data_IF_241074787772
#
_entry.id   IF_241074787772
#
_cell.length_a   1.000
_cell.length_b   1.000
_cell.length_c   1.000
_cell.angle_alpha   90.00
_cell.angle_beta   90.00
_cell.angle_gamma   90.00
#
_symmetry.space_group_name_H-M   'P 1'
#
loop_
_entity.id
_entity.type
_entity.pdbx_description
1 polymer ?
#
# COMPACT_ATOMS: atom_id res chain seq x y z
N UNK A 1 12.96 58.24 -46.68
CA UNK A 1 12.86 56.61 -46.29
C UNK A 1 13.80 56.29 -45.06
N UNK A 2 13.89 56.08 -44.19
CA UNK A 2 14.67 54.91 -43.15
C UNK A 2 14.54 55.54 -41.68
N UNK A 3 13.87 55.14 -40.82
CA UNK A 3 14.05 54.67 -39.13
C UNK A 3 14.23 55.64 -38.26
N UNK A 4 13.43 56.03 -36.87
CA UNK A 4 13.17 56.26 -35.94
C UNK A 4 14.28 55.52 -34.94
N UNK A 5 15.36 56.23 -34.15
CA UNK A 5 15.81 55.88 -33.32
C UNK A 5 15.99 56.62 -32.09
N UNK A 6 15.35 56.04 -31.11
CA UNK A 6 14.49 56.32 -29.46
C UNK A 6 15.89 56.00 -29.18
N UNK A 7 16.34 56.96 -28.34
CA UNK A 7 17.45 57.45 -27.86
C UNK A 7 17.37 56.70 -26.08
N UNK A 8 17.63 56.44 -25.06
CA UNK A 8 17.16 57.03 -23.59
C UNK A 8 18.23 57.38 -23.19
N UNK A 9 18.16 59.01 -22.50
CA UNK A 9 19.00 59.36 -21.64
C UNK A 9 18.75 58.90 -20.59
N UNK A 10 19.86 58.83 -19.58
CA UNK A 10 20.13 58.16 -17.97
C UNK A 10 20.95 59.46 -17.37
N UNK A 11 20.08 59.99 -16.39
CA UNK A 11 20.85 60.94 -15.75
C UNK A 11 21.17 60.23 -14.31
N UNK A 12 22.11 60.14 -14.40
CA UNK A 12 22.74 59.99 -13.21
C UNK A 12 22.85 61.44 -12.13
N UNK A 13 22.77 60.86 -10.42
CA UNK A 13 22.82 61.89 -9.67
C UNK A 13 24.13 61.97 -9.80
N UNK A 14 24.21 63.27 -9.35
CA UNK A 14 25.90 63.96 -9.23
C UNK A 14 26.70 63.41 -8.28
N UNK A 15 27.58 62.69 -7.93
CA UNK A 15 28.38 62.03 -6.98
C UNK A 15 29.42 62.82 -6.64
N UNK A 16 29.72 63.81 -5.64
CA UNK A 16 31.02 64.55 -5.21
C UNK A 16 32.21 63.61 -4.86
N UNK A 17 32.74 63.34 -5.94
CA UNK A 17 34.07 62.63 -4.98
C UNK A 17 35.01 63.30 -4.82
N UNK A 18 35.31 63.59 -2.97
CA UNK A 18 36.11 64.06 -2.37
C UNK A 18 37.17 63.65 -3.20
N UNK A 19 38.27 63.96 -4.06
CA UNK A 19 39.83 63.27 -4.42
C UNK A 19 40.27 64.32 -3.63
N UNK A 20 41.38 62.99 -2.62
CA UNK A 20 42.67 63.90 -1.81
C UNK A 20 43.91 64.44 -3.16
N UNK A 21 44.28 65.54 -3.09
CA UNK A 21 45.27 66.17 -4.16
C UNK A 21 46.22 64.90 -3.60
N UNK A 22 46.84 64.08 -4.58
CA UNK A 22 47.82 63.20 -5.10
C UNK A 22 49.17 63.84 -4.63
N UNK A 23 49.27 63.55 -4.11
CA UNK A 23 50.87 63.53 -3.92
C UNK A 23 51.90 62.68 -5.00
N UNK A 24 52.48 63.00 -5.57
CA UNK A 24 53.12 62.77 -6.84
C UNK A 24 54.27 62.12 -6.53
N UNK A 25 54.00 60.73 -5.77
CA UNK A 25 54.95 59.75 -5.26
C UNK A 25 54.13 58.77 -5.45
N UNK A 26 54.22 57.64 -6.26
CA UNK A 26 53.76 56.09 -6.32
C UNK A 26 54.72 55.33 -5.12
N UNK A 27 54.32 55.33 -4.40
CA UNK A 27 54.67 54.30 -3.21
C UNK A 27 54.87 53.00 -4.09
N UNK A 28 56.18 52.57 -3.81
CA UNK A 28 56.66 51.20 -4.71
C UNK A 28 56.17 50.19 -3.98
N UNK A 29 55.87 50.47 -1.94
CA UNK A 29 54.70 49.56 -1.50
C UNK A 29 53.60 49.01 -2.13
N UNK A 30 52.74 49.86 -3.11
CA UNK A 30 51.69 49.88 -3.41
C UNK A 30 51.76 48.84 -4.60
N UNK A 31 52.60 49.49 -5.65
CA UNK A 31 52.57 48.24 -6.41
C UNK A 31 53.66 46.55 -6.05
N UNK A 32 53.93 46.83 -4.36
CA UNK A 32 54.57 45.40 -4.03
C UNK A 32 53.29 44.53 -3.45
N UNK A 33 52.28 45.69 -2.86
CA UNK A 33 51.17 44.88 -2.37
C UNK A 33 50.26 44.11 -3.78
N UNK A 34 49.73 45.12 -5.27
CA UNK A 34 49.03 44.25 -5.85
C UNK A 34 50.00 43.54 -6.56
N UNK A 35 51.95 43.24 -6.52
CA UNK A 35 52.15 41.73 -6.77
C UNK A 35 51.96 40.87 -5.96
N UNK A 36 52.11 40.83 -4.70
CA UNK A 36 51.72 39.90 -3.34
C UNK A 36 50.16 39.17 -4.09
N UNK A 37 49.40 39.93 -4.28
CA UNK A 37 48.25 39.82 -4.79
C UNK A 37 47.77 39.28 -6.14
N UNK A 38 49.02 39.10 -6.71
CA UNK A 38 48.94 38.00 -8.47
C UNK A 38 49.64 36.70 -7.91
N UNK A 39 50.57 36.99 -6.83
CA UNK A 39 51.66 35.81 -6.66
C UNK A 39 50.52 34.53 -6.49
N UNK A 40 50.40 33.55 -7.10
CA UNK A 40 49.81 32.09 -6.63
C UNK A 40 49.12 32.00 -4.81
N UNK A 41 48.76 31.73 -4.47
CA UNK A 41 48.09 32.00 -3.53
C UNK A 41 48.97 30.65 -2.94
N UNK A 42 49.63 30.90 -1.72
CA UNK A 42 51.23 30.03 -1.12
C UNK A 42 50.20 28.19 -0.89
N UNK A 43 50.92 27.36 -1.35
CA UNK A 43 50.30 26.45 -1.23
C UNK A 43 50.23 25.98 0.28
N UNK A 44 48.85 25.81 0.94
CA UNK A 44 48.53 25.93 1.79
C UNK A 44 49.44 24.17 2.53
N UNK A 45 50.14 24.38 3.39
CA UNK A 45 50.41 23.19 3.93
C UNK A 45 49.48 22.23 4.19
N UNK A 46 50.24 21.08 3.95
CA UNK A 46 49.03 19.28 3.48
C UNK A 46 48.63 19.40 5.14
N UNK A 47 49.39 20.05 6.05
CA UNK A 47 48.84 19.20 7.89
C UNK A 47 47.53 20.84 7.97
N UNK A 48 47.40 21.85 7.43
CA UNK A 48 46.08 22.53 7.19
C UNK A 48 44.84 21.97 6.43
N UNK A 49 44.70 20.75 6.11
CA UNK A 49 43.26 20.06 5.22
C UNK A 49 42.92 19.30 6.69
N UNK A 50 41.41 19.80 7.01
CA UNK A 50 40.99 19.28 7.98
C UNK A 50 40.92 18.00 7.07
N UNK A 51 40.34 16.73 8.16
CA UNK A 51 40.75 15.37 7.69
C UNK A 51 39.22 15.37 7.46
N UNK A 52 38.87 15.30 5.40
CA UNK A 52 38.02 15.10 4.58
C UNK A 52 37.75 13.32 4.64
N UNK A 53 36.60 13.23 5.75
CA UNK A 53 36.31 11.45 5.87
C UNK A 53 35.20 11.79 4.76
N UNK A 54 35.28 10.88 3.79
CA UNK A 54 34.20 10.87 2.56
C UNK A 54 32.95 10.24 3.17
N UNK A 55 31.89 10.74 2.34
CA UNK A 55 30.47 10.12 2.95
C UNK A 55 30.34 8.90 2.95
N UNK A 56 30.58 8.17 1.99
CA UNK A 56 30.77 6.89 1.58
C UNK A 56 31.03 6.13 2.70
N UNK A 57 32.31 6.23 3.37
CA UNK A 57 32.51 5.86 4.49
C UNK A 57 31.82 5.69 5.96
N UNK A 58 30.97 6.55 5.99
CA UNK A 58 29.62 6.67 6.53
C UNK A 58 29.32 5.30 6.61
N UNK A 59 29.35 4.51 7.62
CA UNK A 59 28.68 3.24 7.22
C UNK A 59 26.32 3.02 7.05
N UNK A 60 25.63 4.73 7.69
CA UNK A 60 24.49 5.01 7.41
C UNK A 60 24.18 5.50 5.94
N UNK A 61 25.45 5.88 5.12
CA UNK A 61 25.23 6.29 3.43
C UNK A 61 24.95 4.68 2.98
N UNK A 62 25.37 3.83 3.39
CA UNK A 62 25.39 2.56 2.59
C UNK A 62 23.59 2.10 3.09
N UNK A 63 23.03 2.30 4.80
CA UNK A 63 21.91 2.03 4.68
C UNK A 63 20.36 2.98 3.58
N UNK A 64 21.19 4.36 3.99
CA UNK A 64 20.05 5.05 3.30
C UNK A 64 20.20 4.89 1.93
N UNK A 65 21.23 4.22 0.77
CA UNK A 65 21.78 3.71 -0.26
C UNK A 65 20.95 2.58 -0.52
N UNK A 66 20.87 1.35 0.45
CA UNK A 66 20.07 0.44 0.43
C UNK A 66 18.59 0.82 0.21
N UNK A 67 18.05 1.32 1.12
CA UNK A 67 16.48 1.62 1.27
C UNK A 67 16.28 2.63 -0.30
N UNK A 68 16.77 3.28 -0.93
CA UNK A 68 16.51 4.09 -2.36
C UNK A 68 16.76 2.81 -3.18
N UNK A 69 17.86 2.09 -3.07
CA UNK A 69 17.73 0.49 -3.90
C UNK A 69 16.43 -0.43 -3.33
N UNK A 70 15.91 -0.56 -2.64
CA UNK A 70 14.72 -1.48 -1.96
C UNK A 70 13.46 -0.64 -2.18
N UNK A 71 13.26 0.86 -2.47
CA UNK A 71 12.06 1.01 -2.37
C UNK A 71 11.64 1.30 -3.72
N UNK A 72 12.40 0.69 -5.19
CA UNK A 72 12.48 0.29 -6.47
C UNK A 72 11.52 -1.11 -6.64
N UNK A 73 12.13 -2.12 -6.32
CA UNK A 73 11.38 -3.34 -6.39
C UNK A 73 9.76 -3.73 -5.33
N UNK A 74 9.70 -2.89 -3.93
CA UNK A 74 8.78 -2.33 -3.54
C UNK A 74 7.62 -2.27 -4.60
N UNK A 75 7.97 -0.85 -4.86
CA UNK A 75 7.02 -0.23 -5.63
C UNK A 75 6.62 -0.68 -7.28
N UNK A 76 7.36 -1.22 -7.43
CA UNK A 76 6.84 -2.21 -8.87
C UNK A 76 6.29 -3.19 -8.37
N UNK A 77 6.42 -4.37 -7.67
CA UNK A 77 5.42 -5.04 -7.12
C UNK A 77 3.86 -4.56 -6.53
N UNK A 78 4.07 -3.04 -6.06
CA UNK A 78 2.34 -2.93 -5.66
C UNK A 78 1.89 -2.46 -7.33
N UNK A 79 2.73 -2.05 -7.69
CA UNK A 79 2.11 -1.69 -8.91
C UNK A 79 2.12 -2.76 -10.07
N UNK A 80 2.55 -3.80 -9.70
CA UNK A 80 1.86 -5.19 -10.48
C UNK A 80 0.82 -5.78 -10.11
N UNK A 81 0.65 -5.93 -8.62
CA UNK A 81 -0.52 -6.00 -7.88
C UNK A 81 -1.68 -5.25 -8.25
N UNK A 82 -1.30 -3.79 -8.28
CA UNK A 82 -3.14 -3.02 -8.41
C UNK A 82 -3.24 -3.13 -10.26
N UNK A 83 -2.22 -3.67 -10.98
CA UNK A 83 -2.41 -3.47 -12.37
C UNK A 83 -3.23 -4.69 -12.50
N UNK A 84 -2.73 -5.98 -11.77
CA UNK A 84 -3.69 -7.23 -12.01
C UNK A 84 -4.80 -7.04 -11.60
N UNK A 85 -5.03 -5.95 -10.46
CA UNK A 85 -6.49 -5.62 -9.80
C UNK A 85 -7.23 -5.04 -11.04
N UNK A 86 -6.82 -3.97 -11.84
CA UNK A 86 -7.46 -3.85 -12.61
C UNK A 86 -7.78 -4.10 -14.14
N UNK A 87 -7.22 -5.39 -14.36
CA UNK A 87 -6.88 -6.16 -15.63
C UNK A 87 -8.12 -6.95 -15.62
N UNK A 88 -8.31 -7.80 -14.40
CA UNK A 88 -9.47 -8.64 -14.42
C UNK A 88 -9.95 -8.39 -13.15
N UNK A 89 -10.66 -7.61 -12.36
CA UNK A 89 -11.64 -7.63 -11.08
C UNK A 89 -12.25 -8.75 -10.52
N UNK A 90 -12.78 -9.46 -11.38
CA UNK A 90 -13.51 -10.14 -11.23
C UNK A 90 -12.82 -11.20 -10.62
N UNK A 91 -11.94 -11.86 -11.92
CA UNK A 91 -11.09 -13.17 -10.88
C UNK A 91 -10.10 -12.84 -10.08
N UNK A 92 -9.84 -11.56 -9.82
CA UNK A 92 -9.14 -11.44 -8.45
C UNK A 92 -10.08 -11.52 -7.27
N UNK A 93 -11.38 -11.00 -7.14
CA UNK A 93 -12.02 -10.82 -6.66
C UNK A 93 -12.79 -11.92 -5.76
N UNK A 94 -13.05 -12.94 -7.05
CA UNK A 94 -13.37 -14.85 -6.62
C UNK A 94 -11.81 -15.10 -6.27
N UNK A 95 -10.73 -14.96 -6.55
CA UNK A 95 -9.35 -15.38 -6.09
C UNK A 95 -9.42 -14.96 -4.54
N UNK A 96 -9.63 -13.80 -3.92
CA UNK A 96 -9.40 -13.16 -2.97
C UNK A 96 -11.01 -14.14 -1.92
N UNK A 97 -12.58 -14.47 -2.51
CA UNK A 97 -13.48 -14.83 -2.37
C UNK A 97 -13.10 -16.38 -1.76
N UNK A 98 -12.29 -17.03 -2.24
CA UNK A 98 -12.00 -18.56 -2.58
C UNK A 98 -10.87 -18.48 -1.23
N UNK A 99 -10.12 -17.46 -0.91
CA UNK A 99 -8.82 -17.76 -0.18
C UNK A 99 -9.74 -17.31 1.44
N UNK A 100 -10.15 -16.50 1.45
CA UNK A 100 -10.78 -16.38 2.71
C UNK A 100 -12.15 -17.24 2.57
N UNK A 101 -12.74 -18.21 1.84
CA UNK A 101 -13.61 -19.12 2.34
C UNK A 101 -12.46 -19.88 2.70
N UNK A 102 -11.74 -20.77 2.04
CA UNK A 102 -10.59 -21.26 2.94
C UNK A 102 -10.07 -20.82 4.24
N UNK A 103 -9.59 -20.05 4.06
CA UNK A 103 -9.05 -19.65 5.38
C UNK A 103 -10.54 -19.27 6.29
N UNK A 104 -11.62 -19.61 6.27
CA UNK A 104 -13.00 -19.80 7.28
C UNK A 104 -12.86 -20.77 7.69
N UNK A 105 -12.92 -22.15 6.59
CA UNK A 105 -13.26 -23.66 7.22
C UNK A 105 -12.47 -23.69 8.01
N UNK A 106 -10.68 -23.19 7.83
CA UNK A 106 -9.32 -23.57 8.89
C UNK A 106 -9.67 -23.23 9.80
N UNK A 107 -10.62 -21.64 10.24
CA UNK A 107 -10.64 -20.90 11.89
C UNK A 107 -11.91 -21.87 11.77
N UNK A 108 -12.96 -22.23 11.48
CA UNK A 108 -13.94 -22.81 11.94
C UNK A 108 -13.60 -24.41 12.66
N UNK A 109 -12.87 -24.95 12.23
CA UNK A 109 -11.79 -26.21 12.85
C UNK A 109 -11.19 -26.09 13.90
N UNK A 110 -10.74 -24.88 13.69
CA UNK A 110 -10.03 -24.37 15.10
C UNK A 110 -10.69 -23.72 16.08
N UNK A 111 -12.11 -23.30 15.76
CA UNK A 111 -12.91 -22.67 16.83
C UNK A 111 -13.79 -24.07 17.59
N UNK A 112 -14.18 -25.11 16.88
CA UNK A 112 -14.58 -26.32 17.50
C UNK A 112 -13.63 -26.99 18.20
N UNK A 113 -12.64 -26.70 18.49
CA UNK A 113 -11.56 -27.48 18.72
C UNK A 113 -11.48 -26.38 20.30
N UNK A 114 -12.49 -25.98 20.53
CA UNK A 114 -12.05 -25.10 21.13
C UNK A 114 -13.35 -24.68 21.67
N UNK A 115 -14.27 -24.51 21.64
CA UNK A 115 -15.31 -23.91 21.67
C UNK A 115 -16.85 -24.07 21.01
N UNK A 116 -16.96 -25.29 20.78
CA UNK A 116 -18.49 -25.67 19.83
C UNK A 116 -19.02 -24.84 20.01
N UNK A 117 -19.72 -24.16 20.95
CA UNK A 117 -20.88 -22.74 20.97
C UNK A 117 -20.45 -21.90 20.12
N UNK A 118 -19.16 -21.38 19.61
CA UNK A 118 -18.47 -20.20 19.03
C UNK A 118 -18.43 -20.71 17.67
N UNK A 119 -18.59 -21.74 17.56
CA UNK A 119 -18.81 -22.44 15.91
C UNK A 119 -20.05 -22.34 14.79
N UNK A 120 -21.22 -21.98 15.98
CA UNK A 120 -22.28 -21.73 15.30
C UNK A 120 -22.09 -20.44 14.40
N UNK A 121 -22.12 -18.98 15.53
CA UNK A 121 -22.44 -17.72 14.68
C UNK A 121 -21.08 -17.73 13.81
N UNK A 122 -20.27 -18.22 14.40
CA UNK A 122 -18.59 -18.51 13.08
C UNK A 122 -19.18 -18.81 11.13
N UNK A 123 -19.60 -19.81 11.54
CA UNK A 123 -20.13 -20.33 10.34
C UNK A 123 -21.14 -19.90 9.56
N UNK A 124 -22.57 -19.35 10.37
CA UNK A 124 -23.43 -18.66 9.82
C UNK A 124 -22.78 -17.31 9.42
N UNK A 125 -22.36 -16.65 9.90
CA UNK A 125 -21.16 -15.22 9.57
C UNK A 125 -20.56 -15.23 8.15
N UNK A 126 -19.94 -16.28 8.27
CA UNK A 126 -19.08 -16.56 7.31
C UNK A 126 -19.37 -16.90 5.98
N UNK A 127 -20.56 -18.01 5.63
CA UNK A 127 -20.87 -18.32 4.49
C UNK A 127 -22.18 -17.24 3.88
N UNK A 128 -22.50 -16.40 5.12
CA UNK A 128 -23.00 -15.37 4.46
C UNK A 128 -22.10 -14.16 4.05
N UNK A 129 -21.89 -14.12 4.89
CA UNK A 129 -20.19 -12.97 4.23
C UNK A 129 -19.97 -13.03 2.68
N UNK A 130 -19.64 -14.99 2.55
CA UNK A 130 -18.95 -14.85 1.29
C UNK A 130 -20.25 -14.95 0.59
N UNK A 131 -21.20 -15.30 0.42
CA UNK A 131 -22.13 -15.18 -0.47
C UNK A 131 -22.72 -13.89 -0.77
N UNK A 132 -22.61 -12.58 -0.11
CA UNK A 132 -23.11 -11.66 0.04
C UNK A 132 -21.84 -10.81 -0.71
N UNK A 133 -20.54 -11.16 -0.55
CA UNK A 133 -19.66 -10.52 -1.22
C UNK A 133 -19.38 -10.75 -2.96
N UNK A 134 -19.88 -12.38 -3.19
CA UNK A 134 -20.04 -12.88 -4.35
C UNK A 134 -20.64 -12.14 -5.19
N UNK A 135 -22.39 -11.83 -4.46
CA UNK A 135 -23.15 -12.07 -5.38
C UNK A 135 -23.27 -10.53 -5.42
N UNK A 136 -22.47 -9.44 -4.64
CA UNK A 136 -22.91 -8.10 -4.39
C UNK A 136 -23.90 -8.07 -3.71
N UNK A 137 -24.62 -8.79 -2.58
CA UNK A 137 -25.78 -8.18 -1.87
C UNK A 137 -25.41 -7.77 -0.47
N UNK A 138 -26.13 -6.64 -0.21
CA UNK A 138 -26.22 -5.78 0.94
C UNK A 138 -25.84 -6.82 2.02
N UNK A 139 -25.41 -6.68 3.21
CA UNK A 139 -25.17 -7.23 4.02
C UNK A 139 -26.06 -7.32 5.44
N UNK A 140 -27.36 -6.61 4.90
CA UNK A 140 -28.44 -6.92 6.12
C UNK A 140 -29.28 -7.56 5.48
N UNK A 141 -29.62 -8.15 4.27
CA UNK A 141 -30.35 -9.03 3.83
C UNK A 141 -31.15 -10.60 4.78
N UNK A 142 -32.13 -10.55 4.95
CA UNK A 142 -32.53 -11.89 5.42
C UNK A 142 -32.06 -12.92 4.68
N UNK A 143 -32.06 -14.23 4.98
CA UNK A 143 -31.65 -15.17 4.81
C UNK A 143 -32.73 -15.80 3.60
N UNK A 144 -33.71 -15.81 3.84
CA UNK A 144 -34.75 -16.18 2.37
C UNK A 144 -34.71 -14.93 1.22
N UNK A 145 -34.31 -13.93 1.46
CA UNK A 145 -34.46 -12.31 0.63
C UNK A 145 -33.03 -13.11 -0.23
N UNK A 146 -31.93 -13.47 0.69
CA UNK A 146 -30.85 -13.90 -0.07
C UNK A 146 -31.05 -14.71 -0.84
N UNK A 147 -31.62 -15.97 -0.35
CA UNK A 147 -31.67 -17.09 -1.19
C UNK A 147 -32.68 -17.14 -2.41
N UNK A 148 -33.53 -15.76 -2.48
CA UNK A 148 -34.23 -15.85 -3.71
C UNK A 148 -33.61 -15.05 -5.08
N UNK A 149 -32.29 -14.25 -4.45
CA UNK A 149 -31.25 -13.37 -5.13
C UNK A 149 -30.78 -13.87 -6.40
N UNK A 150 -30.26 -15.45 -5.16
CA UNK A 150 -29.66 -16.52 -5.56
C UNK A 150 -30.11 -17.41 -6.80
N UNK A 151 -31.67 -17.92 -6.31
CA UNK A 151 -32.18 -18.07 -7.26
C UNK A 151 -32.58 -17.39 -9.07
N UNK A 152 -32.57 -16.14 -8.74
CA UNK A 152 -32.70 -15.44 -9.73
C UNK A 152 -31.13 -15.26 -10.60
N UNK A 153 -30.24 -15.59 -9.81
CA UNK A 153 -28.78 -15.18 -10.38
C UNK A 153 -28.36 -17.17 -11.09
N UNK A 154 -29.17 -17.94 -11.22
CA UNK A 154 -29.30 -19.06 -11.74
C UNK A 154 -27.89 -20.28 -11.50
N UNK A 155 -28.06 -20.40 -9.93
CA UNK A 155 -27.18 -21.07 -9.02
C UNK A 155 -27.76 -22.14 -8.73
N UNK A 156 -27.56 -23.26 -9.17
CA UNK A 156 -27.71 -24.68 -8.89
C UNK A 156 -28.92 -24.83 -7.55
N UNK A 157 -29.92 -25.18 -7.89
CA UNK A 157 -31.12 -25.45 -6.56
C UNK A 157 -30.50 -26.47 -5.58
N UNK A 158 -29.97 -27.62 -6.05
CA UNK A 158 -29.35 -28.40 -5.36
C UNK A 158 -28.70 -28.09 -4.42
N UNK A 159 -27.65 -27.38 -4.67
CA UNK A 159 -26.53 -26.40 -3.90
C UNK A 159 -27.53 -25.02 -2.89
N UNK A 160 -28.17 -24.56 -3.72
CA UNK A 160 -29.09 -23.47 -2.92
C UNK A 160 -29.80 -24.75 -1.48
N UNK A 161 -30.20 -25.30 -2.04
CA UNK A 161 -30.95 -26.39 -1.03
C UNK A 161 -30.32 -26.94 0.39
N UNK A 162 -29.36 -27.12 0.07
CA UNK A 162 -27.85 -27.90 0.64
C UNK A 162 -27.79 -26.56 1.79
N UNK A 163 -27.85 -25.21 1.05
CA UNK A 163 -26.87 -23.87 2.04
C UNK A 163 -27.90 -23.91 3.09
N UNK A 164 -29.33 -24.25 2.30
CA UNK A 164 -30.80 -23.14 3.16
C UNK A 164 -30.62 -24.56 4.33
N UNK A 165 -30.65 -25.83 4.22
CA UNK A 165 -30.71 -26.61 5.36
C UNK A 165 -29.15 -26.81 5.93
N UNK A 166 -28.36 -26.14 5.78
CA UNK A 166 -27.11 -26.34 6.55
C UNK A 166 -27.54 -24.74 7.24
N UNK A 167 -27.80 -23.71 6.50
CA UNK A 167 -27.58 -22.58 8.13
C UNK A 167 -29.05 -22.32 9.22
N UNK A 168 -30.16 -23.68 8.49
CA UNK A 168 -31.25 -23.71 9.23
C UNK A 168 -31.06 -24.36 10.41
N UNK A 169 -29.71 -25.48 10.45
CA UNK A 169 -29.99 -26.31 11.50
C UNK A 169 -28.68 -25.85 12.12
N UNK A 170 -27.49 -25.13 11.63
CA UNK A 170 -27.16 -24.02 12.31
C UNK A 170 -27.88 -23.43 13.22
N UNK A 171 -28.51 -22.78 12.80
CA UNK A 171 -29.57 -21.79 13.79
C UNK A 171 -29.95 -22.57 14.48
N UNK A 172 -30.82 -23.62 14.40
CA UNK A 172 -31.60 -24.48 15.46
C UNK A 172 -30.47 -25.08 16.48
N UNK A 173 -29.63 -25.54 16.22
CA UNK A 173 -28.28 -25.68 16.48
C UNK A 173 -27.99 -25.21 17.79
N UNK A 174 -27.89 -23.67 17.50
CA UNK A 174 -27.45 -22.84 18.43
C UNK A 174 -28.36 -22.91 19.85
N UNK A 175 -29.23 -22.91 19.28
CA UNK A 175 -30.26 -22.36 20.52
C UNK A 175 -30.60 -23.88 21.05
N UNK A 176 -29.82 -24.90 20.63
CA UNK A 176 -30.28 -26.88 21.03
C UNK A 176 -29.52 -27.00 22.76
N UNK A 177 -30.14 -27.63 23.58
CA UNK A 177 -29.24 -27.89 24.90
C UNK A 177 -27.73 -28.12 24.74
N UNK A 178 -27.01 -28.01 25.79
CA UNK A 178 -25.45 -28.10 25.60
C UNK A 178 -25.01 -29.63 25.13
N UNK A 179 -25.61 -30.58 25.32
CA UNK A 179 -25.28 -32.17 25.32
C UNK A 179 -25.69 -32.39 23.52
N UNK A 180 -26.78 -31.67 22.77
CA UNK A 180 -26.94 -31.95 21.77
C UNK A 180 -25.98 -31.05 20.95
N UNK A 181 -25.54 -30.32 21.63
CA UNK A 181 -24.56 -28.96 21.02
C UNK A 181 -23.43 -29.29 20.08
N UNK A 182 -22.79 -30.15 21.09
CA UNK A 182 -21.47 -30.56 21.22
C UNK A 182 -21.33 -31.99 20.27
N UNK A 183 -22.20 -32.80 20.21
CA UNK A 183 -22.14 -33.98 18.94
C UNK A 183 -22.59 -33.44 18.02
N UNK A 184 -23.28 -32.40 17.61
CA UNK A 184 -23.84 -31.91 16.27
C UNK A 184 -23.00 -30.96 15.42
N UNK A 185 -22.14 -30.43 16.12
CA UNK A 185 -21.46 -29.73 15.50
C UNK A 185 -19.95 -30.10 14.79
N UNK A 186 -19.62 -31.58 15.30
CA UNK A 186 -18.49 -32.43 14.36
C UNK A 186 -19.41 -32.51 12.71
N UNK A 187 -20.90 -33.13 12.78
CA UNK A 187 -21.36 -33.48 11.71
C UNK A 187 -21.71 -32.20 11.04
N UNK A 188 -22.30 -30.93 11.32
CA UNK A 188 -21.75 -29.72 10.55
C UNK A 188 -20.57 -29.51 9.88
N UNK A 189 -20.07 -29.84 10.64
CA UNK A 189 -18.06 -29.16 10.16
C UNK A 189 -18.61 -29.85 8.86
N UNK A 190 -18.73 -31.32 8.86
CA UNK A 190 -18.32 -32.10 7.70
C UNK A 190 -19.21 -31.70 6.38
N UNK A 191 -20.59 -31.37 6.83
CA UNK A 191 -21.69 -30.28 6.04
C UNK A 191 -20.70 -29.39 5.36
N UNK A 192 -20.04 -28.26 6.66
CA UNK A 192 -19.89 -27.35 5.85
C UNK A 192 -18.79 -27.04 4.88
N UNK A 193 -18.11 -28.68 5.24
CA UNK A 193 -16.48 -28.73 4.47
C UNK A 193 -17.19 -29.02 2.89
N UNK A 194 -18.14 -30.25 3.09
CA UNK A 194 -18.93 -30.47 1.83
C UNK A 194 -19.48 -29.49 0.96
N UNK A 195 -20.08 -28.48 1.32
CA UNK A 195 -20.47 -27.25 0.88
C UNK A 195 -19.26 -26.26 0.20
N UNK A 196 -18.13 -26.00 0.93
CA UNK A 196 -17.22 -25.54 0.93
C UNK A 196 -16.50 -26.13 -0.48
N UNK A 197 -16.36 -27.18 -0.61
CA UNK A 197 -15.83 -27.67 -1.32
C UNK A 197 -16.55 -27.73 -3.02
N UNK A 198 -18.18 -28.05 -3.07
CA UNK A 198 -19.18 -27.31 -3.87
C UNK A 198 -18.88 -26.30 -4.36
N UNK A 199 -18.72 -25.37 -3.30
CA UNK A 199 -18.84 -23.65 -4.05
C UNK A 199 -17.38 -23.78 -5.09
N UNK A 200 -16.24 -24.26 -4.69
CA UNK A 200 -15.04 -24.13 -4.98
C UNK A 200 -15.12 -24.67 -6.21
N UNK A 201 -15.77 -25.69 -6.81
CA UNK A 201 -15.98 -26.53 -8.10
C UNK A 201 -16.92 -25.84 -8.93
N UNK A 202 -18.45 -25.39 -8.65
CA UNK A 202 -19.06 -24.90 -9.28
C UNK A 202 -17.75 -23.47 -10.10
N UNK A 203 -16.72 -22.81 -9.59
CA UNK A 203 -16.69 -21.98 -10.23
C UNK A 203 -15.26 -21.95 -10.98
N UNK A 204 -15.08 -23.40 -10.76
CA UNK A 204 -13.85 -24.08 -12.03
C UNK A 204 -14.74 -24.31 -13.28
N UNK A 205 -16.12 -24.67 -13.68
CA UNK A 205 -16.60 -24.23 -14.99
C UNK A 205 -17.07 -22.84 -15.64
#
# INVERSE_FOLDING_TARGET
NSKNGTYRVYESKAQTLSVKAGSAAASTSDLQKLYHKWTMQDLIPRQEYESYVPTYSKPWYWLVLALLFASLPVSLVIARRRKRQLLNPHIWLQRKLNQQLKACLAQAKAVIAKSPAEFYPFADACIMDYLQQKHGIPAHLALDDLLIRLEDEEMSPDLLQKIRSFLSAIRTARFAPVEYRDSSAEALLADFNHIVSQLLDEEIK
#
